data_IF_653277936159
#
_entry.id   IF_653277936159
#
_cell.length_a   1.000
_cell.length_b   1.000
_cell.length_c   1.000
_cell.angle_alpha   90.00
_cell.angle_beta   90.00
_cell.angle_gamma   90.00
#
_symmetry.space_group_name_H-M   'P 1'
#
loop_
_entity.id
_entity.type
_entity.pdbx_description
1 polymer ?
#
# COMPACT_ATOMS: atom_id res chain seq x y z
N UNK A 1 3.99 -10.04 -19.76
CA UNK A 1 4.99 -9.88 -18.72
C UNK A 1 5.32 -8.57 -18.21
N UNK A 2 5.12 -7.58 -18.63
CA UNK A 2 5.03 -6.24 -18.63
C UNK A 2 3.76 -5.62 -17.55
N UNK A 3 2.73 -6.20 -17.58
CA UNK A 3 1.45 -6.21 -17.04
C UNK A 3 1.80 -6.82 -15.70
N UNK A 4 2.06 -7.64 -15.08
CA UNK A 4 2.43 -8.70 -14.43
C UNK A 4 3.40 -8.04 -12.96
N UNK A 5 4.38 -7.72 -13.57
CA UNK A 5 5.10 -6.56 -12.89
C UNK A 5 4.82 -5.32 -11.78
N UNK A 6 3.94 -4.33 -12.99
CA UNK A 6 3.06 -3.30 -12.83
C UNK A 6 2.18 -3.75 -11.86
N UNK A 7 1.45 -4.43 -11.70
CA UNK A 7 0.46 -5.45 -10.82
C UNK A 7 0.72 -5.37 -9.34
N UNK A 8 2.36 -6.01 -9.25
CA UNK A 8 3.52 -6.43 -8.19
C UNK A 8 4.04 -4.66 -7.95
N UNK A 9 4.08 -3.83 -8.36
CA UNK A 9 4.31 -2.63 -7.73
C UNK A 9 2.86 -1.38 -7.68
N UNK A 10 2.11 -1.96 -6.97
CA UNK A 10 1.27 -1.40 -6.19
C UNK A 10 1.25 -1.16 -4.94
N UNK A 11 1.70 0.42 -3.99
CA UNK A 11 2.57 0.29 -2.58
C UNK A 11 1.27 0.43 -1.79
N UNK A 12 1.06 -0.25 -1.29
CA UNK A 12 -0.28 -0.83 0.08
C UNK A 12 0.12 0.11 0.94
N UNK A 13 1.26 1.27 1.01
CA UNK A 13 0.98 2.08 1.67
C UNK A 13 0.70 2.97 1.18
N UNK A 14 0.80 3.51 -0.17
CA UNK A 14 0.17 4.52 -1.01
C UNK A 14 -1.53 4.28 -1.31
N UNK A 15 -1.97 2.90 -0.94
CA UNK A 15 -3.62 2.76 -0.72
C UNK A 15 -3.35 2.73 0.37
N UNK A 16 -3.02 2.97 1.62
CA UNK A 16 -3.28 3.15 2.83
C UNK A 16 -3.34 4.19 3.14
N UNK A 17 -2.55 5.33 2.65
CA UNK A 17 -2.61 6.92 2.64
C UNK A 17 -3.89 7.39 1.85
N UNK A 18 -4.07 6.20 0.75
CA UNK A 18 -5.55 7.29 0.47
C UNK A 18 -6.58 7.06 0.85
N UNK A 19 -6.97 5.83 1.60
CA UNK A 19 -7.81 5.47 2.34
C UNK A 19 -8.04 6.13 3.37
N UNK A 20 -6.90 6.46 3.93
CA UNK A 20 -6.86 7.23 5.47
C UNK A 20 -6.79 8.78 4.91
N UNK A 21 -6.49 9.23 4.39
CA UNK A 21 -6.91 10.74 4.09
C UNK A 21 -7.95 11.02 3.90
N UNK A 22 -8.53 10.02 3.06
CA UNK A 22 -10.41 9.98 2.54
C UNK A 22 -11.50 9.73 4.16
N UNK A 23 -10.69 9.05 4.79
CA UNK A 23 -11.68 8.53 5.68
C UNK A 23 -11.64 9.49 7.02
N UNK A 24 -10.36 9.43 7.57
CA UNK A 24 -10.02 10.03 9.15
C UNK A 24 -10.49 11.66 9.51
N UNK A 25 -10.75 12.12 8.16
CA UNK A 25 -12.03 13.36 8.23
C UNK A 25 -13.19 13.00 8.64
N UNK A 26 -13.81 11.87 8.66
CA UNK A 26 -15.43 11.81 8.50
C UNK A 26 -15.55 12.13 9.90
N UNK A 27 -14.56 11.92 10.97
CA UNK A 27 -14.68 12.00 12.67
C UNK A 27 -15.55 13.07 13.29
N UNK A 28 -14.39 13.84 12.43
CA UNK A 28 -14.17 15.44 12.83
C UNK A 28 -15.32 15.87 12.31
N UNK A 29 -15.66 15.46 10.81
CA UNK A 29 -16.72 16.46 10.63
C UNK A 29 -18.29 15.81 11.30
N UNK A 30 -18.56 14.54 11.58
CA UNK A 30 -19.10 14.12 12.08
C UNK A 30 -19.56 14.66 13.60
N UNK A 31 -18.61 15.08 14.32
CA UNK A 31 -18.09 15.94 15.92
C UNK A 31 -18.77 17.71 15.80
N UNK A 32 -18.18 17.96 14.31
CA UNK A 32 -18.67 19.20 13.82
C UNK A 32 -20.33 19.59 13.46
N UNK A 33 -20.95 18.51 12.93
CA UNK A 33 -22.44 18.30 12.74
C UNK A 33 -23.15 18.07 13.99
N UNK A 34 -23.03 17.58 14.81
CA UNK A 34 -22.76 17.41 16.41
C UNK A 34 -23.16 18.80 17.35
N UNK A 35 -22.16 19.47 16.93
CA UNK A 35 -21.62 20.85 17.50
C UNK A 35 -22.80 21.89 17.16
N UNK A 36 -23.08 21.80 15.33
CA UNK A 36 -23.83 22.13 14.98
C UNK A 36 -25.22 22.28 15.54
N UNK A 37 -25.82 21.51 15.40
CA UNK A 37 -26.95 20.48 15.86
C UNK A 37 -27.29 21.63 17.45
N UNK A 38 -26.46 21.63 18.17
CA UNK A 38 -26.40 22.12 19.89
C UNK A 38 -26.47 23.60 19.62
N UNK A 39 -26.16 24.47 18.69
CA UNK A 39 -25.95 26.15 18.18
C UNK A 39 -27.38 26.53 18.04
N UNK A 40 -27.14 27.52 18.98
CA UNK A 40 -29.04 28.27 18.90
C UNK A 40 -28.62 29.16 17.65
N UNK A 41 -28.27 29.81 17.31
CA UNK A 41 -27.76 30.86 15.85
C UNK A 41 -26.95 30.10 14.96
N UNK A 42 -27.97 30.55 13.87
CA UNK A 42 -26.80 30.18 11.94
C UNK A 42 -27.31 31.45 11.50
N UNK A 43 -25.49 31.38 10.91
CA UNK A 43 -24.68 32.46 10.86
C UNK A 43 -24.23 31.54 8.67
N UNK A 44 -23.54 32.60 8.10
CA UNK A 44 -23.20 32.45 6.89
C UNK A 44 -21.82 30.72 7.55
N UNK A 45 -21.17 31.05 8.46
CA UNK A 45 -20.08 29.71 8.66
C UNK A 45 -21.24 28.90 9.33
N UNK A 46 -21.95 28.64 9.91
CA UNK A 46 -22.38 27.46 10.17
C UNK A 46 -22.72 26.05 9.05
N UNK A 47 -23.55 27.13 7.79
CA UNK A 47 -23.62 26.26 6.59
C UNK A 47 -22.43 26.11 5.27
N UNK A 48 -21.27 26.57 5.89
CA UNK A 48 -20.21 26.21 5.15
C UNK A 48 -19.42 25.03 6.22
N UNK A 49 -19.71 25.27 7.26
CA UNK A 49 -19.50 24.07 8.22
C UNK A 49 -19.87 23.12 8.11
N UNK A 50 -21.32 22.67 7.89
CA UNK A 50 -22.44 21.69 7.88
C UNK A 50 -21.90 20.88 6.00
N UNK A 51 -21.80 22.09 5.04
CA UNK A 51 -21.67 21.43 3.90
C UNK A 51 -19.88 20.71 3.55
N UNK A 52 -19.45 21.20 3.78
CA UNK A 52 -17.97 20.55 4.50
C UNK A 52 -17.59 19.14 4.82
N UNK A 53 -18.56 19.55 5.84
CA UNK A 53 -19.10 18.33 7.09
C UNK A 53 -19.57 17.06 6.17
N UNK A 54 -20.55 17.31 5.88
CA UNK A 54 -20.93 16.43 4.91
C UNK A 54 -20.20 15.84 3.54
N UNK A 55 -19.76 16.75 3.27
CA UNK A 55 -18.59 16.09 1.89
C UNK A 55 -17.73 15.68 2.52
N UNK A 56 -17.12 15.94 3.35
CA UNK A 56 -15.95 15.10 4.18
C UNK A 56 -16.54 13.26 4.37
N UNK A 57 -18.06 13.44 4.90
CA UNK A 57 -18.61 11.77 5.13
C UNK A 57 -19.14 11.14 4.21
N UNK A 58 -19.25 12.13 2.66
CA UNK A 58 -19.64 11.69 1.60
C UNK A 58 -18.90 10.72 1.39
N UNK A 59 -17.23 11.38 1.18
CA UNK A 59 -15.84 11.02 0.76
C UNK A 59 -15.54 10.14 1.32
N UNK A 60 -16.01 10.16 2.51
CA UNK A 60 -15.52 8.61 3.76
C UNK A 60 -16.64 7.16 2.97
N UNK A 61 -17.55 7.95 3.11
CA UNK A 61 -18.80 6.51 2.90
C UNK A 61 -18.21 6.13 1.09
N UNK A 62 -17.72 7.07 0.01
CA UNK A 62 -17.39 6.57 -1.03
C UNK A 62 -16.12 5.51 -1.14
N UNK A 63 -15.56 5.93 -0.29
CA UNK A 63 -14.31 5.43 -0.03
C UNK A 63 -14.37 3.94 0.42
N UNK A 64 -15.21 3.71 1.69
CA UNK A 64 -15.09 2.74 2.28
C UNK A 64 -16.28 1.64 1.33
N UNK A 65 -16.65 2.13 0.72
CA UNK A 65 -18.22 1.26 -0.20
C UNK A 65 -17.53 1.10 -1.34
N UNK A 66 -16.64 1.84 -2.41
CA UNK A 66 -16.58 1.32 -3.74
C UNK A 66 -14.67 1.49 -3.94
N UNK A 67 -13.95 2.97 -3.36
CA UNK A 67 -12.69 3.20 -4.17
C UNK A 67 -11.62 2.12 -3.32
N UNK A 68 -12.05 1.85 -1.98
CA UNK A 68 -10.86 1.17 -1.18
C UNK A 68 -11.38 -0.51 -1.80
N UNK A 69 -12.45 -1.18 -1.99
CA UNK A 69 -12.48 -2.76 -2.79
C UNK A 69 -11.83 -2.53 -4.10
N UNK A 70 -12.27 -1.58 -4.79
CA UNK A 70 -11.32 -1.56 -6.00
C UNK A 70 -9.92 -1.17 -5.70
N UNK A 71 -9.08 -0.40 -4.67
CA UNK A 71 -8.17 -0.17 -4.74
C UNK A 71 -6.91 -1.70 -4.22
N UNK A 72 -8.07 -2.10 -3.24
CA UNK A 72 -7.71 -3.75 -3.01
C UNK A 72 -7.40 -4.61 -3.66
N UNK A 73 -8.67 -4.72 -4.87
CA UNK A 73 -8.57 -5.77 -6.02
C UNK A 73 -6.94 -4.84 -7.09
N UNK A 74 -6.66 -3.71 -7.48
CA UNK A 74 -5.62 -3.59 -8.20
C UNK A 74 -4.41 -3.74 -7.49
N UNK A 75 -4.36 -4.08 -6.73
CA UNK A 75 -2.84 -4.37 -5.45
C UNK A 75 -2.70 -6.00 -5.19
N UNK A 76 -3.80 -6.79 -5.45
CA UNK A 76 -4.00 -7.53 -5.46
C UNK A 76 -3.98 -8.12 -4.12
N UNK A 77 -4.63 -7.48 -3.15
CA UNK A 77 -4.97 -7.69 -1.89
C UNK A 77 -6.14 -7.85 -1.43
N UNK A 78 -6.50 -8.64 -0.46
CA UNK A 78 -7.70 -8.50 0.06
C UNK A 78 -7.90 -8.63 1.67
N UNK A 79 -8.93 -8.38 2.18
CA UNK A 79 -8.75 -7.77 3.98
C UNK A 79 -9.26 -9.67 4.56
N UNK A 80 -8.46 -10.01 5.55
CA UNK A 80 -8.75 -10.53 6.51
C UNK A 80 -10.16 -10.40 6.77
N UNK A 81 -10.96 -11.32 7.23
CA UNK A 81 -12.22 -11.07 7.26
C UNK A 81 -12.58 -10.22 9.11
N UNK A 82 -11.50 -10.33 9.47
CA UNK A 82 -11.32 -9.44 10.98
C UNK A 82 -11.75 -7.93 10.19
N UNK A 83 -10.75 -7.50 9.54
CA UNK A 83 -10.70 -5.85 8.73
C UNK A 83 -11.84 -5.20 7.88
N UNK A 84 -12.28 -6.92 7.58
CA UNK A 84 -13.20 -6.49 6.56
C UNK A 84 -14.55 -6.31 7.06
N UNK A 85 -14.72 -6.79 8.61
CA UNK A 85 -16.02 -6.84 9.42
C UNK A 85 -15.94 -5.30 9.92
N UNK A 86 -14.87 -4.75 9.95
CA UNK A 86 -15.09 -3.62 10.83
C UNK A 86 -15.13 -2.27 9.85
N UNK A 87 -14.58 -2.72 8.37
CA UNK A 87 -15.34 -2.07 7.19
C UNK A 87 -16.51 -1.67 6.78
N UNK A 88 -16.99 -2.58 7.07
CA UNK A 88 -18.30 -2.69 6.86
C UNK A 88 -19.18 -2.22 8.64
N UNK A 89 -18.60 -2.45 9.49
CA UNK A 89 -19.35 -1.63 10.75
C UNK A 89 -18.78 -0.14 10.62
N UNK A 90 -17.93 0.50 9.85
CA UNK A 90 -17.99 1.51 9.59
C UNK A 90 -18.96 2.26 8.79
N UNK A 91 -19.24 1.08 7.42
CA UNK A 91 -20.04 1.86 6.56
C UNK A 91 -21.42 1.79 7.12
N UNK A 92 -21.54 0.88 7.39
CA UNK A 92 -22.96 0.70 9.02
C UNK A 92 -23.44 1.71 9.92
N UNK A 93 -22.03 2.44 10.17
CA UNK A 93 -21.85 3.58 11.06
C UNK A 93 -22.45 5.08 10.43
N UNK A 94 -21.69 4.77 9.45
CA UNK A 94 -21.69 6.46 8.58
C UNK A 94 -23.42 6.25 7.71
N UNK A 95 -24.47 5.40 7.43
CA UNK A 95 -25.47 5.48 6.39
C UNK A 95 -26.66 6.12 7.03
N UNK A 96 -26.54 6.20 8.67
CA UNK A 96 -27.51 6.68 9.05
C UNK A 96 -27.21 8.49 9.11
N UNK A 97 -25.69 8.25 9.23
CA UNK A 97 -25.99 10.14 9.46
C UNK A 97 -25.58 10.74 7.66
N UNK A 98 -25.28 10.18 7.19
CA UNK A 98 -25.87 10.12 5.61
C UNK A 98 -27.35 10.23 5.23
N UNK A 99 -27.90 9.42 5.82
CA UNK A 99 -29.10 10.07 5.40
C UNK A 99 -30.24 10.93 6.11
N UNK A 100 -29.33 11.65 7.31
CA UNK A 100 -29.76 12.75 8.06
C UNK A 100 -29.20 14.25 7.00
N UNK A 101 -27.89 14.11 7.04
CA UNK A 101 -27.15 14.97 5.75
C UNK A 101 -28.32 14.90 4.45
N UNK A 102 -28.50 13.61 3.94
CA UNK A 102 -29.68 13.94 2.66
C UNK A 102 -30.78 14.39 2.61
N UNK A 103 -31.40 14.05 4.01
CA UNK A 103 -32.52 14.86 4.27
C UNK A 103 -32.78 16.14 4.72
N UNK A 104 -31.83 16.71 5.11
CA UNK A 104 -31.47 18.08 5.37
C UNK A 104 -31.35 19.14 4.02
N UNK A 105 -30.97 18.26 3.17
CA UNK A 105 -30.80 19.85 2.00
C UNK A 105 -30.03 20.34 1.98
N UNK A 106 -28.77 20.42 2.93
CA UNK A 106 -28.17 21.72 2.83
C UNK A 106 -28.16 22.44 4.02
N UNK A 107 -29.26 22.05 4.55
CA UNK A 107 -30.18 22.86 5.73
C UNK A 107 -29.83 22.55 6.92
N UNK A 108 -28.68 23.22 8.32
CA UNK A 108 -28.85 22.71 9.52
C UNK A 108 -30.03 22.86 10.21
N UNK A 109 -30.82 23.24 9.84
CA UNK A 109 -32.36 23.10 10.84
C UNK A 109 -33.10 22.20 10.76
N UNK A 110 -32.33 21.48 9.46
CA UNK A 110 -33.29 19.95 9.22
C UNK A 110 -32.62 18.64 9.42
N UNK A 111 -31.05 18.98 10.18
CA UNK A 111 -30.83 18.00 11.14
C UNK A 111 -31.53 17.86 12.34
N UNK A 112 -31.42 16.65 12.94
CA UNK A 112 -32.54 16.41 13.98
C UNK A 112 -31.65 17.18 15.20
N UNK A 113 -32.34 18.45 15.59
CA UNK A 113 -31.85 19.46 16.10
C UNK A 113 -32.22 19.28 17.58
N UNK A 114 -32.86 17.67 18.18
CA UNK A 114 -32.84 17.31 19.79
C UNK A 114 -32.34 16.24 19.73
N UNK A 115 -31.93 15.27 19.16
CA UNK A 115 -32.21 13.91 19.02
C UNK A 115 -30.66 13.71 19.63
N UNK A 116 -31.01 12.73 21.09
CA UNK A 116 -29.79 12.53 21.63
C UNK A 116 -29.05 11.30 21.12
N UNK A 117 -29.78 11.00 20.31
CA UNK A 117 -29.68 9.34 19.27
C UNK A 117 -28.80 10.06 17.99
N UNK A 118 -28.65 10.96 17.95
CA UNK A 118 -27.59 11.71 16.59
C UNK A 118 -26.80 11.75 16.82
N UNK A 119 -26.26 12.48 18.27
CA UNK A 119 -25.08 13.03 19.25
C UNK A 119 -24.57 11.78 19.89
N UNK A 120 -25.16 10.80 20.33
CA UNK A 120 -24.63 9.65 20.67
C UNK A 120 -24.63 8.71 19.05
N UNK A 121 -25.02 8.68 18.18
CA UNK A 121 -24.76 7.86 17.24
C UNK A 121 -23.20 8.34 16.75
N UNK A 122 -23.17 9.42 16.52
CA UNK A 122 -21.80 10.69 16.22
C UNK A 122 -20.65 9.86 17.25
N UNK A 123 -20.88 9.89 18.35
CA UNK A 123 -19.95 9.84 19.48
C UNK A 123 -19.23 8.22 20.17
N UNK A 124 -20.62 7.54 19.88
CA UNK A 124 -20.02 6.40 20.46
C UNK A 124 -20.34 5.37 19.48
N UNK A 125 -21.12 5.47 18.25
CA UNK A 125 -21.26 4.61 17.16
C UNK A 125 -19.97 4.84 16.11
N UNK A 126 -20.36 5.78 15.42
CA UNK A 126 -19.68 6.01 14.13
C UNK A 126 -17.93 6.15 14.71
N UNK A 127 -17.65 7.25 15.77
CA UNK A 127 -16.14 7.77 16.37
C UNK A 127 -15.09 6.26 16.11
N UNK A 128 -16.02 5.51 17.20
CA UNK A 128 -15.46 4.26 17.27
C UNK A 128 -15.26 3.10 16.20
N UNK A 129 -16.05 3.07 15.36
CA UNK A 129 -16.32 2.24 14.39
C UNK A 129 -15.27 2.55 13.28
N UNK A 130 -15.03 4.45 12.83
CA UNK A 130 -13.99 4.43 11.68
C UNK A 130 -13.41 4.27 12.68
N UNK A 131 -12.36 4.42 13.91
CA UNK A 131 -11.09 4.71 14.42
C UNK A 131 -10.49 3.34 14.36
N UNK A 132 -11.53 2.40 14.56
CA UNK A 132 -11.45 0.95 14.35
C UNK A 132 -10.90 0.75 13.26
N UNK A 133 -11.24 0.70 12.26
CA UNK A 133 -11.50 0.37 11.22
C UNK A 133 -9.93 0.87 10.38
N UNK A 134 -9.15 2.26 10.72
CA UNK A 134 -8.53 3.02 10.25
C UNK A 134 -7.32 2.26 10.62
N UNK A 135 -7.49 1.99 12.94
CA UNK A 135 -6.02 1.31 13.02
C UNK A 135 -5.88 -0.08 12.35
N UNK A 136 -7.03 -0.60 12.02
CA UNK A 136 -6.85 -2.29 11.48
C UNK A 136 -6.31 -2.34 10.35
N UNK A 137 -6.61 -1.21 9.24
CA UNK A 137 -5.98 -1.18 8.27
C UNK A 137 -4.95 -0.70 8.30
N UNK A 138 -4.71 0.37 8.73
CA UNK A 138 -3.30 0.64 8.82
C UNK A 138 -2.48 -0.59 9.20
N UNK A 139 -2.63 -1.46 10.40
CA UNK A 139 -1.62 -2.65 10.73
C UNK A 139 -1.89 -3.48 9.71
N UNK A 140 -3.42 -4.03 9.06
CA UNK A 140 -2.88 -4.91 7.85
C UNK A 140 -1.83 -4.78 6.89
N UNK A 141 -2.22 -3.51 6.05
CA UNK A 141 -1.87 -3.12 5.01
C UNK A 141 0.05 -2.68 5.12
N UNK A 142 0.25 -2.11 6.41
CA UNK A 142 1.77 -2.33 6.50
C UNK A 142 2.73 -3.24 6.96
N UNK A 143 1.85 -4.02 7.76
CA UNK A 143 2.42 -5.88 8.06
C UNK A 143 2.51 -6.28 6.89
N UNK A 144 1.55 -6.35 5.51
CA UNK A 144 1.60 -6.84 4.55
C UNK A 144 2.53 -6.75 3.70
N UNK A 145 2.58 -5.03 3.37
CA UNK A 145 3.89 -4.42 2.81
C UNK A 145 5.18 -4.63 3.25
N UNK A 146 5.29 -4.91 4.38
CA UNK A 146 6.63 -5.31 4.98
C UNK A 146 7.13 -6.37 4.93
N UNK A 147 6.06 -7.85 5.37
CA UNK A 147 6.23 -9.08 4.67
C UNK A 147 6.72 -9.26 3.30
N UNK A 148 5.94 -8.72 2.42
CA UNK A 148 5.85 -8.26 0.84
C UNK A 148 7.08 -8.01 0.17
N UNK A 149 7.92 -6.80 1.34
CA UNK A 149 9.22 -6.14 0.92
C UNK A 149 10.35 -7.73 1.69
N UNK A 150 10.26 -8.09 2.73
CA UNK A 150 10.72 -8.83 3.16
C UNK A 150 11.35 -10.11 2.37
N UNK A 151 9.82 -10.54 1.49
CA UNK A 151 10.13 -11.66 1.03
C UNK A 151 10.67 -11.65 -0.15
N UNK A 152 10.58 -10.30 -0.91
CA UNK A 152 11.16 -10.32 -2.22
C UNK A 152 13.32 -9.82 -2.08
N UNK A 153 12.99 -9.25 -1.03
CA UNK A 153 14.53 -9.20 -0.36
C UNK A 153 15.26 -10.54 -0.40
N UNK A 154 14.28 -11.70 0.26
CA UNK A 154 15.27 -13.25 0.28
C UNK A 154 15.34 -13.64 -1.14
N UNK A 155 14.11 -13.30 -2.03
CA UNK A 155 14.13 -13.78 -3.42
C UNK A 155 15.25 -13.45 -4.24
N UNK A 156 15.39 -12.26 -3.96
CA UNK A 156 16.41 -11.52 -4.53
C UNK A 156 17.84 -12.03 -4.02
N UNK A 157 17.96 -12.14 -2.67
CA UNK A 157 19.84 -13.03 -2.38
C UNK A 157 19.91 -14.38 -2.69
N UNK A 158 18.52 -14.61 -3.06
CA UNK A 158 18.74 -16.42 -3.35
C UNK A 158 19.26 -16.47 -5.19
N UNK A 159 18.67 -15.64 -5.78
CA UNK A 159 18.47 -15.18 -6.89
C UNK A 159 20.33 -14.58 -7.23
N UNK A 160 20.30 -13.83 -6.80
CA UNK A 160 22.07 -13.35 -6.37
C UNK A 160 22.55 -14.40 -6.65
N UNK A 161 22.74 -15.19 -5.29
CA UNK A 161 23.42 -16.41 -4.67
C UNK A 161 23.56 -17.72 -6.65
N UNK A 162 22.56 -17.74 -7.19
CA UNK A 162 22.56 -18.43 -7.93
C UNK A 162 22.99 -18.27 -9.35
N UNK A 163 23.41 -16.74 -8.95
CA UNK A 163 23.93 -15.76 -10.15
C UNK A 163 25.30 -15.55 -10.17
N UNK A 164 26.06 -15.83 -8.64
CA UNK A 164 27.49 -15.86 -8.46
C UNK A 164 28.22 -17.37 -8.67
N UNK A 165 27.18 -18.54 -8.28
CA UNK A 165 27.46 -20.03 -8.64
C UNK A 165 27.72 -19.93 -10.24
N UNK A 166 26.56 -19.66 -11.00
CA UNK A 166 26.80 -19.19 -12.58
C UNK A 166 28.27 -19.03 -12.82
N UNK A 167 28.35 -17.78 -12.34
CA UNK A 167 29.59 -17.06 -12.62
C UNK A 167 31.20 -17.68 -12.14
N UNK A 168 30.66 -18.54 -10.76
CA UNK A 168 32.22 -19.40 -10.76
C UNK A 168 32.36 -20.29 -11.50
N UNK A 169 30.86 -21.27 -11.94
CA UNK A 169 31.36 -22.23 -13.02
C UNK A 169 32.50 -21.75 -14.13
N UNK A 170 31.47 -20.12 -15.04
CA UNK A 170 31.53 -19.62 -16.38
C UNK A 170 33.12 -19.65 -16.29
N UNK A 171 33.97 -18.82 -15.15
CA UNK A 171 35.44 -18.97 -14.03
C UNK A 171 36.05 -20.21 -14.45
N UNK A 172 35.65 -21.18 -14.18
CA UNK A 172 35.92 -22.70 -14.50
C UNK A 172 36.19 -22.84 -15.69
N UNK A 173 35.19 -22.94 -16.09
CA UNK A 173 35.39 -23.31 -17.68
C UNK A 173 35.84 -22.82 -18.70
N UNK A 174 36.18 -21.07 -18.30
CA UNK A 174 37.21 -20.64 -18.97
C UNK A 174 38.45 -21.01 -19.23
N UNK A 175 39.06 -20.94 -17.29
CA UNK A 175 40.23 -21.96 -16.84
C UNK A 175 40.69 -23.28 -17.84
N UNK A 176 39.47 -24.31 -17.69
CA UNK A 176 40.05 -25.01 -18.59
C UNK A 176 40.18 -24.67 -19.83
N UNK A 177 39.19 -24.23 -20.23
CA UNK A 177 39.67 -23.32 -21.83
C UNK A 177 40.73 -22.90 -21.64
N UNK A 178 41.40 -22.28 -21.16
CA UNK A 178 43.16 -21.85 -20.88
C UNK A 178 43.69 -22.34 -21.67
N UNK A 179 43.63 -23.86 -20.53
CA UNK A 179 44.35 -24.87 -19.77
C UNK A 179 44.67 -25.54 -21.43
N UNK A 180 43.25 -26.13 -22.31
CA UNK A 180 43.86 -26.76 -23.10
C UNK A 180 44.40 -25.90 -24.13
N UNK A 181 44.01 -24.34 -24.53
CA UNK A 181 44.78 -23.73 -25.38
C UNK A 181 46.07 -23.37 -25.41
N UNK A 182 46.76 -23.85 -24.00
CA UNK A 182 48.04 -24.06 -23.76
C UNK A 182 48.35 -25.41 -24.36
N UNK A 183 47.83 -25.92 -24.10
CA UNK A 183 48.09 -27.78 -24.57
C UNK A 183 48.38 -28.06 -26.22
N UNK A 184 47.19 -27.10 -26.73
CA UNK A 184 47.80 -27.36 -28.15
C UNK A 184 48.68 -26.65 -28.62
N UNK A 185 48.80 -25.48 -28.29
CA UNK A 185 50.36 -24.72 -28.25
C UNK A 185 49.68 -23.65 -29.40
N UNK A 186 50.63 -23.69 -30.39
CA UNK A 186 50.40 -22.29 -31.59
C UNK A 186 49.17 -22.21 -31.79
N UNK A 187 48.56 -23.61 -31.91
CA UNK A 187 47.26 -22.95 -32.79
C UNK A 187 46.00 -23.02 -31.94
N UNK A 188 46.09 -22.66 -30.73
CA UNK A 188 45.33 -22.67 -29.21
C UNK A 188 45.46 -21.37 -29.08
N UNK A 189 46.43 -20.54 -29.08
CA UNK A 189 46.36 -18.93 -29.16
C UNK A 189 45.64 -18.13 -29.17
N UNK A 190 44.40 -18.38 -30.52
CA UNK A 190 43.04 -17.80 -30.50
C UNK A 190 42.16 -18.08 -29.36
N UNK A 191 42.27 -19.34 -28.95
CA UNK A 191 41.13 -19.77 -27.90
C UNK A 191 41.79 -19.06 -26.58
N UNK A 192 43.08 -18.98 -26.38
CA UNK A 192 43.75 -18.41 -24.96
C UNK A 192 43.34 -17.15 -25.09
N UNK A 193 43.31 -16.42 -25.79
CA UNK A 193 42.53 -14.62 -25.42
C UNK A 193 41.16 -14.79 -24.77
N UNK A 194 40.06 -15.58 -25.77
CA UNK A 194 39.16 -15.46 -25.36
C UNK A 194 38.69 -16.22 -24.24
N UNK A 195 39.05 -17.17 -23.88
CA UNK A 195 39.38 -17.84 -22.15
C UNK A 195 39.61 -17.05 -21.06
N UNK A 196 40.84 -16.08 -21.53
CA UNK A 196 41.08 -14.90 -20.75
C UNK A 196 40.09 -13.99 -20.49
N UNK A 197 39.39 -13.28 -21.85
CA UNK A 197 38.31 -12.45 -21.86
C UNK A 197 37.07 -12.94 -20.81
N UNK A 198 36.44 -13.88 -21.26
CA UNK A 198 35.77 -14.53 -20.33
C UNK A 198 35.87 -14.73 -18.98
N UNK A 199 36.99 -15.17 -18.28
CA UNK A 199 37.03 -14.85 -17.26
C UNK A 199 37.25 -13.61 -16.56
N UNK A 200 38.17 -13.12 -16.64
CA UNK A 200 38.37 -11.42 -16.75
C UNK A 200 36.55 -10.65 -16.56
N UNK A 201 35.38 -10.76 -17.32
CA UNK A 201 34.16 -10.86 -17.42
C UNK A 201 33.61 -11.23 -16.03
N UNK A 202 34.19 -12.53 -16.16
CA UNK A 202 33.01 -13.71 -14.79
C UNK A 202 33.65 -13.27 -13.83
N UNK A 203 34.93 -12.66 -13.47
CA UNK A 203 35.51 -12.31 -12.28
C UNK A 203 34.65 -10.42 -12.22
N UNK A 204 34.10 -9.71 -13.10
CA UNK A 204 33.85 -8.71 -12.85
C UNK A 204 32.14 -8.84 -12.61
N UNK A 205 31.65 -9.68 -13.02
CA UNK A 205 30.61 -10.03 -12.71
C UNK A 205 30.40 -10.42 -11.82
N UNK A 206 31.33 -11.09 -10.52
CA UNK A 206 31.11 -11.56 -9.20
C UNK A 206 31.07 -10.01 -8.22
N UNK A 207 31.90 -9.08 -8.83
CA UNK A 207 32.58 -8.17 -8.05
C UNK A 207 30.80 -7.38 -7.98
N UNK A 208 30.37 -7.32 -8.91
CA UNK A 208 28.44 -6.37 -9.46
C UNK A 208 27.95 -7.00 -8.35
N UNK A 209 27.92 -8.49 -8.44
CA UNK A 209 26.65 -9.34 -7.79
C UNK A 209 27.03 -8.86 -6.01
N UNK A 210 28.26 -9.12 -5.72
CA UNK A 210 28.96 -8.73 -4.29
C UNK A 210 28.50 -7.44 -4.29
N UNK A 211 28.62 -6.34 -4.96
CA UNK A 211 27.82 -5.18 -4.61
C UNK A 211 26.76 -4.92 -4.54
N UNK A 212 25.51 -5.55 -4.93
CA UNK A 212 24.76 -5.84 -5.19
C UNK A 212 23.86 -6.45 -4.25
N UNK A 213 24.72 -7.40 -3.46
CA UNK A 213 24.25 -8.51 -1.83
C UNK A 213 24.54 -7.25 -0.95
N UNK A 214 25.63 -6.27 -0.73
CA UNK A 214 25.85 -5.48 -0.08
C UNK A 214 24.81 -4.65 0.47
N UNK A 215 24.52 -3.58 -1.14
CA UNK A 215 23.41 -2.73 -0.71
C UNK A 215 21.94 -3.58 -0.25
N UNK A 216 21.43 -4.71 -0.34
CA UNK A 216 20.17 -5.39 0.23
C UNK A 216 20.57 -5.75 1.68
N UNK A 217 21.60 -6.07 2.44
CA UNK A 217 22.25 -6.41 3.39
C UNK A 217 22.09 -4.99 4.87
N UNK A 218 22.16 -3.68 4.02
CA UNK A 218 22.56 -2.30 4.90
C UNK A 218 21.45 -1.92 4.64
#
# INVERSE_FOLDING_TARGET
MHSYWATLMTNLTELQNTAFTAIGPSRIAALSLMALVNQEVENKNTAEVFNLSAKRLENAYKMLSVRLPELLKEADHKFPDAVAEKQKAALDALQPVMNYIRAADGKVHDLPKQSAEFSNHCLFVLEPAVSSFLMEMTQNLLGTQKQRSQTREKDMLEAITSAESVGRNIQLIAFNASIEAARIGDMGKGFAVIATEIRELSGKTQVLLDDIAGFLRT
#
